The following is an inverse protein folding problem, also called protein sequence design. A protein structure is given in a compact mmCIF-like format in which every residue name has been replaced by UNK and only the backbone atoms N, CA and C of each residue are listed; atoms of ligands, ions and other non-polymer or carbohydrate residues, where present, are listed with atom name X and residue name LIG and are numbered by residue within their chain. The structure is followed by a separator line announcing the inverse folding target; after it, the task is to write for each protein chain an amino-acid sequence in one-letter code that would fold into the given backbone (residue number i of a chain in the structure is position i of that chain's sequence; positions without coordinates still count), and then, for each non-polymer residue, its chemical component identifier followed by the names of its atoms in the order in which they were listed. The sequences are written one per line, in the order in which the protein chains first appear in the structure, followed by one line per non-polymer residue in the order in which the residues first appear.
data_IF_000396422199
#
_entry.id   IF_000396422199
#
_cell.length_a   1.000
_cell.length_b   1.000
_cell.length_c   1.000
_cell.angle_alpha   90.00
_cell.angle_beta   90.00
_cell.angle_gamma   90.00
#
_symmetry.space_group_name_H-M   'P 1'
#
loop_
_entity.id
_entity.type
_entity.pdbx_description
1 polymer ?
#
# COMPACT_ATOMS: atom_id res chain seq x y z
N UNK A 1 -12.25 15.40 10.29
CA UNK A 1 -12.49 16.44 9.41
C UNK A 1 -12.54 17.84 9.29
N UNK A 2 -11.80 18.11 10.11
CA UNK A 2 -11.38 19.56 10.36
C UNK A 2 -10.21 19.81 9.89
N UNK A 3 -9.31 19.08 10.20
CA UNK A 3 -8.43 18.99 9.62
C UNK A 3 -8.04 18.78 8.00
N UNK A 4 -8.95 18.20 7.65
CA UNK A 4 -9.04 18.49 5.72
C UNK A 4 -9.10 19.30 5.01
N UNK A 5 -10.52 20.32 6.32
CA UNK A 5 -10.74 21.63 5.61
C UNK A 5 -9.44 22.49 5.64
N UNK A 6 -9.20 22.41 7.00
CA UNK A 6 -7.90 23.39 7.61
C UNK A 6 -7.19 23.17 5.98
N UNK A 7 -6.30 22.02 5.74
CA UNK A 7 -5.33 21.51 5.04
C UNK A 7 -5.75 22.05 3.47
N UNK A 8 -7.04 21.89 2.78
CA UNK A 8 -7.90 22.41 1.81
C UNK A 8 -7.79 23.85 1.55
N UNK A 9 -8.69 24.52 3.15
CA UNK A 9 -8.07 25.83 2.90
C UNK A 9 -6.63 26.70 3.18
N UNK A 10 -6.05 25.52 3.29
CA UNK A 10 -4.15 26.36 3.22
C UNK A 10 -3.34 25.96 2.31
N UNK A 11 -4.10 25.32 1.69
CA UNK A 11 -3.37 24.79 0.02
C UNK A 11 -3.75 25.81 -1.59
N UNK A 12 -4.80 26.24 -0.73
CA UNK A 12 -5.62 26.45 -2.35
C UNK A 12 -6.22 25.59 -3.43
N UNK A 13 -6.62 25.47 -4.85
CA UNK A 13 -6.19 24.68 -5.76
C UNK A 13 -4.89 24.39 -6.11
N UNK A 14 -4.43 24.94 -5.58
CA UNK A 14 -2.48 24.60 -5.78
C UNK A 14 -2.46 22.60 -5.50
N UNK A 15 -2.06 21.82 -6.30
CA UNK A 15 -1.71 20.77 -6.37
C UNK A 15 -0.25 20.63 -5.60
N UNK A 16 0.67 21.14 -6.01
CA UNK A 16 1.93 21.79 -5.05
C UNK A 16 1.89 22.06 -3.74
N UNK A 17 0.86 22.85 -3.52
CA UNK A 17 0.96 22.99 -2.17
C UNK A 17 0.07 22.12 -0.93
N UNK A 18 -0.79 21.47 -1.35
CA UNK A 18 -1.41 20.43 -1.10
C UNK A 18 -0.68 19.16 -0.87
N UNK A 19 0.00 18.62 -1.89
CA UNK A 19 1.30 17.79 -2.17
C UNK A 19 2.33 17.63 -0.89
N UNK A 20 3.32 19.28 -0.67
CA UNK A 20 3.96 19.76 0.38
C UNK A 20 3.17 19.38 1.50
N UNK A 21 2.36 19.60 2.05
CA UNK A 21 1.23 19.76 3.34
C UNK A 21 1.41 18.18 3.70
N UNK A 22 0.72 17.28 2.56
CA UNK A 22 0.45 16.29 2.50
C UNK A 22 2.21 15.20 3.25
N UNK A 23 2.30 15.27 2.22
CA UNK A 23 4.38 14.80 2.77
C UNK A 23 4.97 15.12 4.36
N UNK A 24 4.91 16.47 4.50
CA UNK A 24 4.84 17.48 5.85
C UNK A 24 3.85 16.63 7.26
N UNK A 25 3.36 16.22 6.66
CA UNK A 25 1.91 15.71 7.97
C UNK A 25 2.40 14.03 7.49
N UNK A 26 2.50 13.29 6.60
CA UNK A 26 2.70 11.86 6.68
C UNK A 26 3.70 11.79 7.46
N UNK A 27 5.43 12.68 7.13
CA UNK A 27 6.75 12.61 8.51
C UNK A 27 6.05 12.51 9.63
N UNK A 28 5.59 13.83 10.12
CA UNK A 28 5.04 14.04 11.21
C UNK A 28 4.63 12.96 12.03
N UNK A 29 3.38 12.12 11.64
CA UNK A 29 2.42 11.00 11.96
C UNK A 29 3.41 9.78 11.70
N UNK A 30 4.26 9.61 10.99
CA UNK A 30 5.01 8.27 10.88
C UNK A 30 5.81 8.39 12.06
N UNK A 31 6.48 9.83 12.07
CA UNK A 31 7.81 9.95 13.05
C UNK A 31 7.42 9.52 14.48
N UNK A 32 5.62 10.49 14.85
CA UNK A 32 5.43 10.04 16.36
C UNK A 32 5.03 8.88 16.51
N UNK A 33 4.26 8.62 15.63
CA UNK A 33 3.97 7.13 15.54
C UNK A 33 5.07 5.82 16.00
N UNK A 34 6.04 5.75 15.85
CA UNK A 34 7.51 5.31 15.34
C UNK A 34 8.00 5.38 16.87
N UNK A 35 8.36 6.87 17.39
CA UNK A 35 8.84 7.08 18.58
C UNK A 35 7.60 6.58 19.79
N UNK A 36 6.57 7.13 19.91
CA UNK A 36 5.33 6.50 20.75
C UNK A 36 5.62 4.60 21.17
N UNK A 37 5.87 4.18 19.98
CA UNK A 37 5.93 2.69 19.97
C UNK A 37 7.41 2.20 19.74
N UNK A 38 8.24 3.21 20.02
CA UNK A 38 9.57 2.28 19.60
C UNK A 38 10.21 1.51 18.59
N UNK A 39 9.14 2.14 17.33
CA UNK A 39 9.53 1.29 16.14
C UNK A 39 10.73 1.94 15.55
N UNK A 40 11.55 0.93 14.75
CA UNK A 40 13.03 1.28 14.36
C UNK A 40 12.66 0.90 12.49
N UNK A 41 11.98 0.10 12.22
CA UNK A 41 11.86 0.26 10.43
C UNK A 41 10.17 -0.57 10.75
N UNK A 42 9.69 0.00 9.48
CA UNK A 42 7.84 -0.23 9.17
C UNK A 42 7.95 -1.41 8.61
N UNK A 43 6.96 -2.16 8.65
CA UNK A 43 6.52 -3.44 7.93
C UNK A 43 5.45 -3.20 7.27
N UNK A 44 5.85 -3.33 5.37
CA UNK A 44 5.32 -3.00 4.17
C UNK A 44 4.63 -4.88 3.74
N UNK A 45 3.30 -4.66 3.46
CA UNK A 45 2.97 -6.30 3.29
C UNK A 45 1.66 -5.55 1.91
N UNK A 46 2.19 -5.89 0.77
CA UNK A 46 1.15 -6.00 0.10
C UNK A 46 0.55 -6.93 -0.47
N UNK A 47 -1.18 -6.37 -0.92
CA UNK A 47 -2.00 -7.61 -0.47
C UNK A 47 -2.42 -8.21 -2.03
N UNK A 48 -1.54 -8.84 -3.28
CA UNK A 48 -1.55 -8.57 -4.01
C UNK A 48 -3.13 -9.78 -4.24
N UNK A 49 -3.93 -9.24 -4.41
CA UNK A 49 -5.78 -10.07 -4.25
C UNK A 49 -5.37 -10.53 -5.54
N UNK A 50 -4.62 -11.50 -5.54
CA UNK A 50 -4.43 -12.62 -6.91
C UNK A 50 -4.95 -13.86 -6.35
N UNK A 51 -6.15 -14.32 -6.71
CA UNK A 51 -6.25 -15.66 -6.71
C UNK A 51 -6.22 -16.16 -8.14
N UNK A 52 -5.44 -17.35 -7.73
CA UNK A 52 -5.62 -18.42 -9.13
C UNK A 52 -6.96 -18.73 -10.02
N UNK A 53 -6.91 -18.49 -10.99
CA UNK A 53 -8.40 -18.82 -11.48
C UNK A 53 -9.30 -19.39 -11.25
N UNK A 54 -8.51 -20.57 -10.62
CA UNK A 54 -9.42 -21.75 -9.68
C UNK A 54 -9.60 -21.55 -8.14
N UNK A 55 -9.15 -20.22 -7.61
CA UNK A 55 -8.89 -19.81 -6.51
C UNK A 55 -8.64 -20.55 -5.27
N UNK A 56 -7.73 -21.54 -5.62
CA UNK A 56 -6.96 -22.60 -4.86
C UNK A 56 -5.80 -21.87 -4.20
N UNK A 57 -5.36 -21.21 -4.70
CA UNK A 57 -4.05 -19.99 -4.26
C UNK A 57 -3.78 -18.76 -3.93
N UNK A 58 -3.29 -18.35 -3.19
CA UNK A 58 -3.59 -16.74 -2.85
C UNK A 58 -2.31 -16.37 -2.11
N UNK A 59 -1.52 -15.09 -2.44
CA UNK A 59 -0.10 -14.50 -1.82
C UNK A 59 -0.14 -13.50 -1.20
N UNK A 60 0.44 -13.50 -0.38
CA UNK A 60 0.84 -12.18 0.02
C UNK A 60 2.54 -11.99 -0.42
N UNK A 61 3.25 -10.62 -0.52
CA UNK A 61 4.01 -9.96 -0.52
C UNK A 61 4.60 -9.13 0.71
N UNK A 62 5.50 -9.26 1.45
CA UNK A 62 5.74 -9.11 2.91
C UNK A 62 7.46 -8.62 2.99
N UNK A 63 7.29 -7.50 3.00
CA UNK A 63 9.01 -7.01 3.47
C UNK A 63 9.35 -5.65 4.31
N UNK A 64 10.45 -5.76 4.95
CA UNK A 64 10.90 -4.68 5.78
C UNK A 64 10.76 -3.26 5.21
N UNK A 65 10.99 -2.25 5.63
CA UNK A 65 11.58 -1.19 4.80
C UNK A 65 11.65 0.08 5.99
N UNK A 66 12.84 0.78 5.71
CA UNK A 66 12.70 2.22 6.31
C UNK A 66 11.71 2.99 5.56
N UNK A 67 10.74 2.90 6.16
CA UNK A 67 9.30 3.68 5.24
C UNK A 67 9.49 5.21 6.34
N UNK A 68 9.94 5.82 7.01
CA UNK A 68 10.45 7.20 7.61
C UNK A 68 11.65 7.33 6.73
N UNK A 69 12.46 7.10 6.96
CA UNK A 69 13.55 7.26 5.05
C UNK A 69 13.29 7.89 3.48
N UNK A 70 12.29 6.72 3.50
CA UNK A 70 11.49 6.71 2.35
C UNK A 70 10.81 8.67 2.48
N UNK A 71 10.37 8.63 3.30
CA UNK A 71 9.28 9.37 2.91
C UNK A 71 10.53 10.78 3.69
N UNK A 72 11.07 11.07 3.95
CA UNK A 72 12.23 11.91 4.57
C UNK A 72 12.94 11.95 2.57
N UNK A 73 13.45 10.98 1.68
CA UNK A 73 13.76 11.19 0.65
C UNK A 73 13.36 11.93 0.26
N UNK A 74 11.50 11.27 0.12
CA UNK A 74 10.32 12.49 -0.73
C UNK A 74 10.54 13.80 -0.36
N UNK A 75 10.29 14.22 0.95
CA UNK A 75 10.67 15.48 1.10
C UNK A 75 11.66 15.84 0.76
N UNK A 76 12.97 15.85 0.68
CA UNK A 76 14.25 16.66 0.04
C UNK A 76 14.11 16.40 -1.50
N UNK A 77 13.13 15.58 -1.86
CA UNK A 77 12.99 15.80 -3.44
C UNK A 77 11.92 16.61 -4.24
N UNK A 78 10.64 16.70 -2.88
CA UNK A 78 10.18 17.96 -3.35
C UNK A 78 10.87 19.42 -3.22
N UNK A 79 11.31 19.30 -2.00
CA UNK A 79 12.26 20.47 -1.99
C UNK A 79 12.95 21.14 -3.10
N UNK A 80 13.79 19.83 -3.42
CA UNK A 80 14.27 19.78 -4.91
C UNK A 80 13.75 20.22 -6.18
N UNK A 81 12.50 19.97 -6.24
CA UNK A 81 11.81 20.54 -7.21
C UNK A 81 11.73 19.39 -8.13
N UNK A 82 11.98 18.07 -7.95
CA UNK A 82 11.86 17.08 -8.75
C UNK A 82 10.34 16.28 -8.56
N UNK A 83 9.84 16.78 -8.29
CA UNK A 83 8.51 16.09 -7.45
C UNK A 83 7.22 17.44 -7.83
N UNK A 84 6.52 16.75 -9.19
CA UNK A 84 5.25 17.18 -9.54
C UNK A 84 3.88 16.94 -9.30
N UNK A 85 3.39 18.02 -8.63
CA UNK A 85 2.19 17.44 -8.05
C UNK A 85 0.97 17.51 -8.65
N UNK A 86 0.60 16.50 -8.90
CA UNK A 86 -1.14 16.53 -10.14
C UNK A 86 -1.85 16.18 -9.34
N UNK A 87 -3.65 16.70 -9.50
CA UNK A 87 -4.67 16.32 -9.37
C UNK A 87 -5.46 15.72 -10.40
N UNK A 88 -5.43 14.28 -10.28
CA UNK A 88 -6.46 13.24 -11.08
C UNK A 88 -7.61 12.76 -10.00
N UNK A 89 -8.54 12.49 -11.12
CA UNK A 89 -9.92 11.90 -10.26
C UNK A 89 -9.45 10.99 -9.26
N UNK A 90 -8.32 10.49 -9.28
CA UNK A 90 -8.10 9.36 -7.99
C UNK A 90 -7.87 10.29 -6.68
N UNK A 91 -7.58 11.52 -6.52
CA UNK A 91 -6.95 12.30 -5.92
C UNK A 91 -5.73 12.96 -6.26
N UNK A 92 -4.65 13.32 -5.53
CA UNK A 92 -3.30 13.98 -5.46
C UNK A 92 -2.31 13.07 -5.72
N UNK A 93 -1.71 13.49 -6.81
CA UNK A 93 -0.43 12.39 -7.07
C UNK A 93 1.09 13.30 -7.24
N UNK A 94 1.73 12.46 -7.32
CA UNK A 94 3.27 12.54 -6.83
C UNK A 94 3.82 12.09 -8.22
N UNK A 95 4.67 12.83 -9.51
CA UNK A 95 4.96 12.35 -10.32
C UNK A 95 6.58 12.61 -9.95
N UNK A 96 7.39 11.70 -10.58
CA UNK A 96 9.33 11.91 -10.11
C UNK A 96 9.49 12.12 -11.88
N UNK A 97 9.93 13.86 -11.74
CA UNK A 97 10.36 14.60 -12.97
C UNK A 97 11.54 13.86 -13.43
N UNK A 98 12.75 13.52 -12.47
CA UNK A 98 14.04 12.80 -12.93
C UNK A 98 14.06 11.44 -13.40
N UNK A 99 13.17 10.66 -13.07
CA UNK A 99 13.05 8.93 -13.19
C UNK A 99 12.75 9.26 -14.66
N UNK A 100 13.36 8.77 -15.44
CA UNK A 100 13.68 7.45 -16.48
C UNK A 100 12.90 5.87 -16.39
N UNK A 101 12.11 5.62 -17.54
CA UNK A 101 11.56 3.91 -16.91
C UNK A 101 12.67 2.97 -16.86
N UNK A 102 12.56 2.34 -16.17
CA UNK A 102 13.73 1.51 -16.18
C UNK A 102 12.69 0.15 -15.78
N UNK A 103 11.55 -0.06 -16.94
CA UNK A 103 10.56 -1.35 -17.32
C UNK A 103 11.09 -1.64 -18.32
N UNK A 104 11.18 -2.94 -18.26
CA UNK A 104 11.21 -4.03 -19.64
C UNK A 104 10.36 -3.67 -20.31
N UNK A 105 10.56 -3.29 -21.85
CA UNK A 105 9.35 -3.63 -22.52
C UNK A 105 8.72 -1.81 -23.01
N UNK A 106 9.36 -1.00 -22.21
CA UNK A 106 9.03 0.57 -22.64
C UNK A 106 10.40 1.43 -22.72
N UNK A 107 9.99 2.11 -24.08
CA UNK A 107 10.86 3.23 -24.77
C UNK A 107 11.54 4.12 -23.71
N UNK A 108 12.93 4.53 -23.71
CA UNK A 108 13.69 5.30 -22.73
C UNK A 108 13.10 6.73 -22.15
N UNK A 109 11.79 7.32 -23.77
CA UNK A 109 11.56 8.12 -23.78
C UNK A 109 10.01 8.32 -22.93
N UNK A 110 9.78 6.95 -22.64
CA UNK A 110 8.22 7.49 -21.71
C UNK A 110 8.72 7.74 -20.52
N UNK A 111 7.98 8.81 -19.60
CA UNK A 111 7.85 9.15 -18.32
C UNK A 111 7.17 7.98 -17.91
N UNK A 112 7.84 7.31 -16.55
CA UNK A 112 7.64 5.94 -15.78
C UNK A 112 6.20 6.55 -14.64
N UNK A 113 5.52 6.03 -14.79
CA UNK A 113 4.18 5.98 -14.04
C UNK A 113 4.42 7.09 -12.36
N UNK A 114 3.34 7.66 -12.55
CA UNK A 114 2.95 8.51 -11.41
C UNK A 114 2.71 7.45 -10.45
N UNK A 115 3.87 8.24 -9.29
CA UNK A 115 3.46 7.15 -7.81
C UNK A 115 1.98 7.78 -7.50
N UNK A 116 1.19 7.37 -7.06
CA UNK A 116 0.19 7.31 -6.31
C UNK A 116 0.33 7.82 -4.91
N UNK A 117 0.70 9.23 -4.16
CA UNK A 117 1.00 9.18 -2.63
C UNK A 117 -0.58 9.74 -2.26
N UNK A 118 -1.35 8.84 -1.57
CA UNK A 118 -2.69 8.70 -1.24
C UNK A 118 -2.70 8.53 0.51
N UNK A 119 -3.34 9.48 1.31
CA UNK A 119 -3.04 9.36 2.69
C UNK A 119 -4.46 9.45 3.37
N UNK A 120 -5.03 8.17 3.94
CA UNK A 120 -6.62 7.63 3.88
C UNK A 120 -6.73 8.41 5.72
N UNK A 121 -7.16 9.81 5.83
CA UNK A 121 -6.67 10.17 6.96
C UNK A 121 -7.80 9.26 8.49
N UNK A 122 -8.76 8.84 8.06
CA UNK A 122 -9.49 8.07 9.07
C UNK A 122 -8.92 7.06 9.38
N UNK A 123 -8.49 6.18 8.72
CA UNK A 123 -7.66 4.51 8.65
C UNK A 123 -6.12 5.01 8.96
N UNK A 124 -5.58 6.15 9.13
CA UNK A 124 -4.11 6.13 8.82
C UNK A 124 -3.49 5.36 7.80
N UNK A 125 -3.89 5.26 6.87
CA UNK A 125 -3.79 4.83 5.66
C UNK A 125 -2.47 5.14 4.65
N UNK A 126 -1.11 5.45 4.16
CA UNK A 126 -0.58 5.54 3.32
C UNK A 126 -0.72 4.67 2.14
N UNK A 127 -0.72 4.55 0.92
CA UNK A 127 -0.79 4.83 -0.25
C UNK A 127 -0.05 4.96 -1.46
N UNK A 128 1.39 4.04 -1.37
CA UNK A 128 2.40 4.75 -2.18
C UNK A 128 2.55 3.26 -3.40
N UNK A 129 2.81 3.72 -4.33
CA UNK A 129 3.17 2.94 -5.11
C UNK A 129 4.75 2.36 -5.00
N UNK A 130 5.00 1.35 -4.27
CA UNK A 130 6.32 0.58 -3.87
C UNK A 130 6.95 -0.48 -5.11
N UNK A 131 8.55 -0.21 -5.36
CA UNK A 131 8.80 -1.18 -6.62
C UNK A 131 9.16 -2.18 -5.28
N UNK A 132 8.65 -3.55 -5.61
CA UNK A 132 9.10 -4.49 -4.47
C UNK A 132 10.06 -5.00 -4.90
N UNK A 133 11.02 -4.80 -3.51
CA UNK A 133 12.36 -5.51 -3.26
C UNK A 133 11.99 -6.95 -3.69
N UNK A 134 13.85 -7.44 -4.86
CA UNK A 134 14.10 -8.58 -5.32
C UNK A 134 14.06 -9.30 -3.75
N UNK A 135 14.20 -9.71 -2.67
CA UNK A 135 14.55 -10.03 -1.24
C UNK A 135 13.37 -9.91 -0.54
N UNK A 136 11.63 -9.66 -1.09
CA UNK A 136 10.84 -9.56 -0.49
C UNK A 136 10.17 -10.76 0.00
N UNK A 137 9.70 -11.38 1.11
CA UNK A 137 8.89 -12.42 1.19
C UNK A 137 7.91 -12.55 0.77
N UNK A 138 8.03 -14.12 0.22
CA UNK A 138 6.49 -14.62 -0.07
C UNK A 138 5.68 -15.84 0.69
N UNK A 139 4.42 -15.28 1.15
CA UNK A 139 3.79 -16.32 1.72
C UNK A 139 2.62 -16.97 0.66
N UNK A 140 2.33 -17.73 0.42
CA UNK A 140 1.34 -18.52 -0.42
C UNK A 140 0.15 -19.49 0.35
N UNK A 141 -0.97 -19.12 0.42
CA UNK A 141 -1.89 -19.89 0.65
C UNK A 141 -2.74 -20.67 0.02
N UNK A 142 -2.39 -22.05 -0.16
CA UNK A 142 -3.12 -23.07 -0.71
C UNK A 142 -4.42 -23.79 -0.01
N UNK A 143 -5.25 -23.48 -0.45
CA UNK A 143 -6.21 -23.85 -0.42
C UNK A 143 -7.02 -24.88 -1.33
N UNK A 144 -7.55 -26.36 -0.98
CA UNK A 144 -8.12 -27.17 -1.85
C UNK A 144 -9.65 -26.63 -1.58
N UNK A 145 -10.60 -25.98 -2.56
CA UNK A 145 -12.13 -26.03 -2.37
C UNK A 145 -12.68 -27.64 -2.53
N UNK A 146 -13.33 -27.76 -1.24
CA UNK A 146 -13.88 -28.80 -1.14
C UNK A 146 -15.29 -28.97 -2.07
N UNK A 147 -15.52 -29.79 -2.59
CA UNK A 147 -17.20 -30.22 -3.47
C UNK A 147 -18.32 -30.49 -2.50
N UNK A 148 -19.78 -30.00 -2.94
CA UNK A 148 -20.95 -30.75 -2.19
C UNK A 148 -20.62 -31.69 -1.86
N UNK A 149 -20.14 -32.60 -2.38
CA UNK A 149 -20.00 -33.89 -1.56
C UNK A 149 -19.00 -34.23 -0.44
N UNK A 150 -17.93 -33.29 -0.62
CA UNK A 150 -16.95 -33.25 0.78
C UNK A 150 -17.73 -33.15 1.83
N UNK A 151 -18.34 -32.24 1.23
CA UNK A 151 -19.03 -31.24 2.22
C UNK A 151 -19.66 -32.01 3.14
N UNK A 152 -20.87 -32.28 2.61
CA UNK A 152 -22.13 -33.62 2.49
C UNK A 152 -21.40 -34.22 3.81
N UNK A 153 -20.32 -35.42 3.25
CA UNK A 153 -19.94 -36.34 3.70
C UNK A 153 -19.20 -36.04 4.97
N UNK A 154 -18.70 -34.69 5.57
CA UNK A 154 -17.81 -34.11 6.75
C UNK A 154 -19.17 -33.99 7.16
N UNK A 155 -20.07 -33.18 7.10
CA UNK A 155 -21.44 -33.26 7.96
C UNK A 155 -22.20 -34.52 8.23
N UNK A 156 -22.41 -35.29 7.36
CA UNK A 156 -22.99 -36.64 8.30
C UNK A 156 -21.63 -37.57 9.23
N UNK A 157 -20.43 -37.64 8.86
CA UNK A 157 -19.67 -37.84 9.79
C UNK A 157 -19.61 -37.24 11.15
N UNK A 158 -20.11 -35.97 11.06
CA UNK A 158 -20.08 -35.39 12.79
C UNK A 158 -21.20 -35.85 13.39
N UNK A 159 -22.42 -35.71 12.63
CA UNK A 159 -23.95 -35.94 13.37
C UNK A 159 -23.28 -37.58 13.79
N UNK A 160 -22.86 -38.78 12.78
CA UNK A 160 -22.19 -40.10 13.17
C UNK A 160 -21.06 -40.11 14.82
N UNK A 161 -20.67 -39.04 14.55
CA UNK A 161 -19.77 -39.26 15.91
C UNK A 161 -20.70 -38.46 17.03
N UNK A 162 -21.25 -38.07 16.83
CA UNK A 162 -22.34 -36.98 18.08
C UNK A 162 -22.71 -38.16 18.25
N UNK A 163 -23.91 -39.19 17.64
CA UNK A 163 -24.93 -39.96 18.32
C UNK A 163 -23.52 -41.09 18.61
N UNK A 164 -22.16 -41.31 18.61
CA UNK A 164 -21.40 -42.73 19.03
C UNK A 164 -20.76 -41.91 20.57
N UNK A 165 -21.04 -40.81 20.55
CA UNK A 165 -20.57 -40.28 22.07
C UNK A 165 -21.49 -39.66 23.08
N UNK A 166 -22.71 -39.95 22.86
CA UNK A 166 -24.09 -40.33 23.77
C UNK A 166 -24.17 -41.87 23.79
#
# INVERSE_FOLDING_TARGET
MDEVRVLRAAGGDNAAAQGKILLRYMYSRIKEQMDERGIKTAKSLILLKHWNVSRTEFEFVYWEEDFLGFVENLLVRDEAGEIEWVIQGAGLHARDRLRLAQKRGKSESDPEAVRMLRMHYKHNQIFTDHDIPVGADRISFSASPLSWDDTNSLIDLHFANQLRAN
#
